data_IF_861579503840
#
_entry.id   IF_861579503840
#
_cell.length_a   1.000
_cell.length_b   1.000
_cell.length_c   1.000
_cell.angle_alpha   90.00
_cell.angle_beta   90.00
_cell.angle_gamma   90.00
#
_symmetry.space_group_name_H-M   'P 1'
#
loop_
_entity.id
_entity.type
_entity.pdbx_description
1 polymer ?
#
# COMPACT_ATOMS: atom_id res chain seq x y z
N UNK A 1 -0.36 1.39 -27.34
CA UNK A 1 -0.72 2.20 -26.22
C UNK A 1 0.83 2.89 -25.73
N UNK A 2 1.16 3.25 -25.48
CA UNK A 2 2.70 3.70 -24.56
C UNK A 2 2.34 4.61 -23.30
N UNK A 3 2.90 4.43 -22.32
CA UNK A 3 2.34 5.05 -20.82
C UNK A 3 3.51 4.99 -20.37
N UNK A 4 3.37 6.17 -19.34
CA UNK A 4 4.48 6.63 -18.53
C UNK A 4 3.86 6.86 -16.93
N UNK A 5 4.58 6.10 -16.33
CA UNK A 5 4.40 6.10 -14.81
C UNK A 5 5.08 7.02 -14.22
N UNK A 6 5.07 7.84 -13.44
CA UNK A 6 5.93 8.83 -12.44
C UNK A 6 5.66 8.57 -11.27
N UNK A 7 6.82 7.96 -10.26
CA UNK A 7 6.72 7.88 -8.70
C UNK A 7 8.40 8.51 -8.29
N UNK A 8 8.60 8.68 -7.19
CA UNK A 8 9.53 9.46 -6.48
C UNK A 8 10.63 7.98 -6.14
N UNK A 9 10.41 7.09 -6.38
CA UNK A 9 11.28 5.74 -6.07
C UNK A 9 10.66 4.48 -6.70
N UNK A 10 11.50 3.28 -7.18
CA UNK A 10 11.30 1.79 -7.68
C UNK A 10 12.27 1.16 -7.37
N UNK A 11 11.50 0.09 -7.69
CA UNK A 11 13.07 -1.17 -7.09
C UNK A 11 13.99 -1.81 -8.45
N UNK A 12 15.31 -1.58 -7.80
CA UNK A 12 15.38 -2.57 -6.49
C UNK A 12 16.05 -1.19 -5.06
N UNK A 13 15.59 -0.04 -5.44
CA UNK A 13 16.29 1.05 -4.42
C UNK A 13 15.50 0.72 -3.43
N UNK A 14 14.02 0.56 -3.44
CA UNK A 14 12.69 0.83 -2.18
C UNK A 14 12.07 -0.32 -2.89
N UNK A 15 11.45 -0.69 -1.68
CA UNK A 15 10.07 -2.27 -1.46
C UNK A 15 8.82 -1.52 -0.56
N UNK A 16 8.34 -0.87 -1.13
CA UNK A 16 7.05 -0.18 -0.84
C UNK A 16 5.89 -0.62 -1.53
N UNK A 17 4.32 -0.45 -0.77
CA UNK A 17 3.33 -0.68 -1.56
C UNK A 17 2.91 0.01 -2.22
N UNK A 18 3.48 0.77 -2.79
CA UNK A 18 3.15 1.76 -3.98
C UNK A 18 4.28 1.31 -5.55
N UNK A 19 5.20 1.06 -5.50
CA UNK A 19 6.60 0.15 -5.97
C UNK A 19 5.82 -0.66 -6.15
N UNK A 20 5.48 -1.88 -5.32
CA UNK A 20 4.60 -2.82 -5.62
C UNK A 20 3.81 -3.09 -6.68
N UNK A 21 2.67 -1.92 -6.33
CA UNK A 21 1.43 -1.60 -6.93
C UNK A 21 1.89 -1.54 -8.59
N UNK A 22 2.60 -0.39 -9.01
CA UNK A 22 3.27 0.07 -10.20
C UNK A 22 3.52 -1.03 -11.04
N UNK A 23 4.43 -2.02 -9.99
CA UNK A 23 5.07 -3.03 -10.83
C UNK A 23 4.32 -4.15 -11.34
N UNK A 24 3.20 -4.49 -10.49
CA UNK A 24 1.96 -5.46 -10.80
C UNK A 24 1.00 -4.88 -11.77
N UNK A 25 0.99 -3.91 -11.50
CA UNK A 25 0.21 -3.17 -12.94
C UNK A 25 0.83 -3.18 -14.41
N UNK A 26 2.41 -3.09 -14.18
CA UNK A 26 2.62 -2.86 -14.92
C UNK A 26 3.01 -4.28 -16.34
N UNK A 27 3.51 -4.90 -15.17
CA UNK A 27 3.39 -6.59 -15.05
C UNK A 27 2.02 -6.74 -16.34
N UNK A 28 1.39 -7.18 -15.42
CA UNK A 28 -0.02 -7.82 -15.91
C UNK A 28 -0.57 -7.05 -17.42
N UNK A 29 -0.49 -5.37 -17.17
CA UNK A 29 -1.14 -4.88 -18.56
C UNK A 29 0.08 -5.07 -19.57
N UNK A 30 1.11 -5.31 -19.28
CA UNK A 30 1.92 -5.60 -20.50
C UNK A 30 1.74 -6.98 -21.18
N UNK A 31 1.44 -8.07 -20.07
CA UNK A 31 1.59 -9.04 -20.91
C UNK A 31 -0.39 -9.47 -21.64
N UNK A 32 -0.82 -8.51 -20.83
CA UNK A 32 -2.81 -8.97 -21.26
C UNK A 32 -3.09 -8.17 -22.81
N UNK A 33 -2.37 -6.51 -22.72
CA UNK A 33 -2.43 -5.88 -23.77
C UNK A 33 -1.34 -5.31 -24.42
N UNK A 34 -0.24 -6.27 -24.27
CA UNK A 34 0.91 -5.44 -24.96
C UNK A 34 1.70 -4.12 -25.35
N UNK A 35 1.38 -3.30 -24.16
CA UNK A 35 1.71 -2.15 -23.86
C UNK A 35 3.23 -1.57 -23.80
N UNK A 36 3.41 -1.08 -24.10
CA UNK A 36 4.85 -0.47 -23.99
C UNK A 36 4.85 0.59 -22.85
N UNK A 37 5.10 -0.13 -21.68
CA UNK A 37 5.71 0.74 -20.41
C UNK A 37 6.86 1.39 -19.85
N UNK A 38 6.68 2.59 -19.42
CA UNK A 38 7.70 3.34 -19.44
C UNK A 38 7.85 3.88 -17.66
N UNK A 39 8.59 3.83 -16.72
CA UNK A 39 8.62 4.01 -15.41
C UNK A 39 9.56 5.24 -15.06
N UNK A 40 9.69 6.17 -15.12
CA UNK A 40 10.11 7.05 -14.42
C UNK A 40 10.00 7.57 -12.91
N UNK A 41 11.46 7.12 -12.11
CA UNK A 41 12.00 7.19 -10.85
C UNK A 41 12.85 7.86 -10.20
N UNK A 42 13.29 8.30 -9.27
CA UNK A 42 14.28 9.09 -8.57
C UNK A 42 15.29 7.64 -7.89
N UNK A 43 16.36 7.39 -8.49
CA UNK A 43 17.85 6.70 -8.04
C UNK A 43 18.75 7.46 -7.35
N UNK A 44 20.07 6.09 -7.23
CA UNK A 44 20.90 6.67 -6.73
C UNK A 44 21.94 7.29 -7.70
N UNK A 45 21.63 7.13 -9.55
CA UNK A 45 22.06 7.31 -10.88
C UNK A 45 21.04 7.83 -11.59
N UNK A 46 21.56 8.02 -12.56
CA UNK A 46 20.69 8.66 -13.88
C UNK A 46 21.21 6.71 -14.83
N UNK A 47 19.80 6.12 -15.01
CA UNK A 47 20.11 4.90 -15.35
C UNK A 47 18.66 4.42 -16.18
N UNK A 48 18.96 3.78 -17.36
CA UNK A 48 17.45 3.48 -17.88
C UNK A 48 18.27 1.58 -18.12
N UNK A 49 17.05 1.20 -17.73
CA UNK A 49 17.27 -0.57 -17.48
C UNK A 49 15.83 -1.27 -18.35
N UNK A 50 15.95 -2.07 -19.24
CA UNK A 50 15.11 -2.41 -20.21
C UNK A 50 14.76 -4.06 -19.44
N UNK A 51 13.44 -3.77 -18.88
CA UNK A 51 12.90 -5.38 -18.17
C UNK A 51 11.80 -5.72 -19.13
N UNK A 52 11.26 -7.03 -18.97
CA UNK A 52 10.66 -8.12 -19.80
C UNK A 52 9.63 -7.53 -20.19
N UNK A 53 9.34 -6.81 -19.57
CA UNK A 53 7.28 -5.72 -19.23
C UNK A 53 7.47 -4.27 -19.52
N UNK A 54 8.52 -3.77 -18.83
CA UNK A 54 8.39 -2.50 -18.76
C UNK A 54 10.12 -1.73 -18.94
N UNK A 55 10.43 -0.42 -19.53
CA UNK A 55 12.10 0.37 -19.64
C UNK A 55 11.62 1.09 -17.95
N UNK A 56 12.65 1.13 -17.06
CA UNK A 56 12.55 1.80 -15.91
C UNK A 56 13.70 2.28 -16.32
N UNK A 57 13.69 3.98 -15.84
CA UNK A 57 14.68 5.57 -15.99
C UNK A 57 14.54 5.82 -15.02
N UNK A 58 15.72 5.59 -14.06
CA UNK A 58 16.02 6.83 -12.85
C UNK A 58 16.79 7.62 -13.19
N UNK A 59 16.34 8.71 -12.59
CA UNK A 59 16.88 10.03 -12.56
C UNK A 59 17.83 10.15 -11.19
N UNK A 60 19.27 10.54 -11.13
CA UNK A 60 19.79 10.88 -9.97
C UNK A 60 19.06 11.78 -9.04
N UNK A 61 18.70 11.33 -7.89
CA UNK A 61 18.65 12.13 -6.39
C UNK A 61 19.45 13.15 -6.31
N UNK A 62 19.42 14.36 -6.45
CA UNK A 62 20.15 15.42 -6.07
C UNK A 62 19.83 15.83 -4.48
N UNK A 63 18.80 15.91 -4.18
CA UNK A 63 18.09 16.39 -2.82
C UNK A 63 17.24 15.35 -2.43
N UNK A 64 16.70 15.15 -0.96
CA UNK A 64 15.87 14.70 -0.38
C UNK A 64 15.08 15.63 0.56
N UNK A 65 14.16 16.42 0.83
CA UNK A 65 13.27 17.21 1.86
C UNK A 65 12.24 16.61 2.02
N UNK A 66 11.82 16.09 3.44
CA UNK A 66 10.52 16.04 3.67
C UNK A 66 9.86 14.67 3.02
N UNK A 67 10.57 13.56 2.65
CA UNK A 67 10.51 12.72 1.98
C UNK A 67 9.83 12.55 0.61
N UNK A 68 10.14 13.76 0.01
CA UNK A 68 10.12 14.39 -1.55
C UNK A 68 12.10 13.93 -2.20
N UNK A 69 11.88 13.37 -2.90
CA UNK A 69 13.17 13.15 -3.66
C UNK A 69 13.09 14.38 -4.84
N UNK A 70 14.45 15.13 -5.21
CA UNK A 70 14.29 16.34 -6.26
C UNK A 70 15.34 15.94 -7.40
N UNK A 71 14.99 15.85 -8.64
CA UNK A 71 16.39 15.41 -9.28
C UNK A 71 16.18 16.40 -10.46
N UNK A 72 17.14 17.18 -10.60
CA UNK A 72 17.73 17.91 -12.17
C UNK A 72 17.65 17.10 -13.65
N UNK A 73 17.71 15.57 -13.48
CA UNK A 73 18.07 15.09 -14.47
C UNK A 73 16.75 14.67 -14.93
N UNK A 74 15.86 14.15 -13.77
CA UNK A 74 14.44 13.78 -14.31
C UNK A 74 13.73 15.18 -15.47
N UNK A 75 13.82 16.62 -14.82
CA UNK A 75 13.53 17.87 -15.93
C UNK A 75 13.92 17.08 -17.59
N UNK A 76 14.90 17.00 -17.88
CA UNK A 76 15.32 16.81 -19.05
C UNK A 76 14.76 15.04 -19.46
N UNK A 77 14.97 13.84 -18.67
CA UNK A 77 14.04 12.58 -18.83
C UNK A 77 12.58 12.53 -19.18
N UNK A 78 11.92 13.31 -18.18
CA UNK A 78 10.58 13.57 -18.14
C UNK A 78 9.91 14.40 -19.65
N UNK A 79 10.56 15.22 -20.06
CA UNK A 79 10.50 15.98 -20.97
C UNK A 79 10.85 15.19 -22.60
N UNK A 80 11.49 14.13 -22.41
CA UNK A 80 11.95 13.02 -23.39
C UNK A 80 11.24 12.10 -23.60
N UNK A 81 10.96 11.47 -22.15
CA UNK A 81 9.76 10.53 -22.10
C UNK A 81 8.57 11.10 -22.64
N UNK A 82 7.65 11.75 -21.98
CA UNK A 82 6.94 12.71 -22.55
C UNK A 82 6.55 13.09 -23.85
N UNK A 83 7.56 13.14 -24.75
CA UNK A 83 6.97 13.12 -25.88
C UNK A 83 6.65 12.14 -26.99
N UNK A 84 6.79 11.17 -26.45
CA UNK A 84 7.04 9.60 -26.66
C UNK A 84 5.76 8.90 -26.13
N UNK A 85 5.25 9.36 -25.17
CA UNK A 85 4.50 8.59 -24.80
C UNK A 85 2.99 8.94 -25.09
N UNK A 86 1.57 8.30 -24.94
CA UNK A 86 0.61 8.85 -25.18
C UNK A 86 -0.43 9.08 -24.06
N UNK A 87 -0.46 8.30 -22.88
CA UNK A 87 -0.55 9.25 -21.60
C UNK A 87 0.39 8.97 -20.23
N UNK A 88 0.49 10.11 -19.45
CA UNK A 88 0.97 10.05 -18.29
C UNK A 88 0.06 9.49 -16.83
N UNK A 89 0.99 8.30 -16.17
CA UNK A 89 -0.03 8.29 -15.14
C UNK A 89 1.10 8.90 -13.75
N UNK A 90 0.36 8.90 -12.76
CA UNK A 90 0.92 10.02 -11.78
C UNK A 90 1.18 9.41 -10.53
N UNK A 91 1.00 8.68 -9.40
CA UNK A 91 1.05 8.33 -8.08
C UNK A 91 1.15 9.42 -7.32
N UNK A 92 -0.07 9.98 -6.74
CA UNK A 92 -0.41 10.55 -5.63
C UNK A 92 -0.20 10.22 -3.90
N UNK A 93 0.98 10.69 -2.86
CA UNK A 93 1.34 11.98 -3.78
C UNK A 93 2.93 11.95 -3.80
N UNK A 94 3.22 12.61 -4.79
CA UNK A 94 4.89 12.81 -4.62
C UNK A 94 4.95 14.55 -5.86
N UNK A 95 5.20 15.61 -4.45
CA UNK A 95 5.05 16.92 -4.79
C UNK A 95 6.19 17.44 -6.03
N UNK A 96 7.08 16.44 -5.95
CA UNK A 96 7.98 16.62 -7.51
C UNK A 96 7.62 16.54 -8.55
N UNK A 97 6.68 15.27 -8.62
CA UNK A 97 5.81 15.26 -9.73
C UNK A 97 5.13 16.20 -10.33
N UNK A 98 4.45 16.81 -9.48
CA UNK A 98 3.61 17.75 -9.57
C UNK A 98 3.93 18.63 -9.96
N UNK A 99 5.22 18.97 -9.71
CA UNK A 99 6.25 20.18 -9.93
C UNK A 99 6.66 20.03 -11.70
N UNK A 100 7.17 18.85 -11.84
CA UNK A 100 7.56 18.31 -13.03
C UNK A 100 6.39 18.52 -13.68
N UNK A 101 5.29 18.25 -13.92
CA UNK A 101 4.32 18.73 -14.74
C UNK A 101 3.55 19.77 -15.22
N UNK A 102 4.08 20.57 -13.64
CA UNK A 102 3.72 22.40 -14.18
C UNK A 102 5.14 23.08 -14.82
N UNK A 103 6.01 22.25 -14.88
CA UNK A 103 7.27 23.17 -15.40
C UNK A 103 7.73 22.64 -17.28
N UNK A 104 7.20 21.55 -17.25
CA UNK A 104 7.05 20.71 -18.35
C UNK A 104 6.39 20.81 -19.37
N UNK A 105 5.02 21.17 -18.92
CA UNK A 105 4.15 21.31 -19.16
C UNK A 105 3.44 20.21 -20.87
N UNK A 106 3.87 18.85 -20.42
CA UNK A 106 3.52 17.82 -21.45
C UNK A 106 2.34 17.93 -22.37
N UNK A 107 1.89 18.44 -23.43
CA UNK A 107 0.93 17.97 -24.32
C UNK A 107 0.23 16.67 -24.51
N UNK A 108 0.19 16.18 -23.34
CA UNK A 108 -0.20 14.42 -23.01
C UNK A 108 -1.32 14.41 -21.60
N UNK A 109 -2.44 14.23 -22.35
CA UNK A 109 -3.54 14.00 -21.29
C UNK A 109 -2.87 12.93 -19.94
N UNK A 110 -3.23 13.06 -18.74
CA UNK A 110 -2.99 12.49 -17.64
C UNK A 110 -3.81 12.01 -16.78
N UNK A 111 -3.99 10.96 -15.47
CA UNK A 111 -4.21 10.41 -14.73
C UNK A 111 -3.58 10.24 -13.64
N UNK A 112 -4.30 10.59 -12.47
CA UNK A 112 -3.55 9.97 -11.26
C UNK A 112 -4.04 9.39 -10.30
N UNK A 113 -3.55 8.22 -9.93
CA UNK A 113 -3.91 7.65 -8.76
C UNK A 113 -3.35 7.53 -7.13
N UNK A 114 -4.53 7.99 -6.52
CA UNK A 114 -4.50 9.07 -5.30
C UNK A 114 -4.36 7.71 -4.17
N UNK A 115 -2.98 7.31 -3.77
CA UNK A 115 -3.11 6.45 -3.01
C UNK A 115 -2.95 6.94 -1.67
N UNK A 116 -2.78 8.28 -1.18
CA UNK A 116 -3.12 8.67 0.26
C UNK A 116 -3.24 10.25 0.32
N UNK A 117 -3.78 11.08 1.59
CA UNK A 117 -3.47 12.08 1.47
C UNK A 117 -2.03 12.82 1.93
N UNK A 118 -1.48 13.67 1.88
CA UNK A 118 -0.06 14.31 2.89
C UNK A 118 -0.71 14.33 3.82
N UNK A 119 -0.60 14.21 5.16
CA UNK A 119 -0.82 14.04 6.67
C UNK A 119 0.09 15.02 7.63
N UNK A 120 1.34 14.41 7.00
CA UNK A 120 2.41 15.38 8.02
C UNK A 120 2.41 16.94 6.83
N UNK A 121 3.44 17.23 7.83
CA UNK A 121 4.21 19.19 7.33
C UNK A 121 3.08 19.94 6.79
N UNK A 122 2.13 20.28 7.88
CA UNK A 122 0.97 20.98 7.65
C UNK A 122 1.35 22.58 7.07
N UNK A 123 2.89 23.17 7.50
CA UNK A 123 2.89 24.39 7.21
C UNK A 123 3.76 24.75 5.59
N UNK A 124 4.30 23.19 5.24
CA UNK A 124 4.52 23.00 3.99
C UNK A 124 3.39 22.78 2.67
N UNK A 125 2.83 22.64 3.37
CA UNK A 125 1.43 21.67 3.22
C UNK A 125 0.79 23.12 3.00
N UNK A 126 0.75 24.23 3.30
CA UNK A 126 -0.01 25.67 2.76
C UNK A 126 0.46 26.14 1.51
N UNK A 127 2.04 26.29 1.46
CA UNK A 127 3.04 26.39 -0.05
C UNK A 127 2.56 25.47 -1.05
N UNK A 128 2.42 24.19 -0.68
CA UNK A 128 2.11 23.26 -1.80
C UNK A 128 0.63 22.99 -2.33
N UNK A 129 -0.44 23.61 -1.49
CA UNK A 129 -1.81 23.07 -1.55
C UNK A 129 -1.95 23.80 -3.31
N UNK A 130 -1.93 25.62 -3.17
CA UNK A 130 -1.64 25.95 -4.76
C UNK A 130 -1.77 24.67 -5.97
N UNK A 131 -0.15 24.38 -6.10
CA UNK A 131 0.05 23.48 -6.64
C UNK A 131 -0.52 21.98 -6.81
N UNK A 132 -0.55 21.50 -5.72
CA UNK A 132 -1.23 20.82 -6.04
C UNK A 132 -2.45 20.53 -6.40
N UNK A 133 -3.29 21.50 -5.94
CA UNK A 133 -5.29 21.42 -6.53
C UNK A 133 -4.95 21.96 -8.00
N UNK A 134 -3.78 22.59 -8.58
CA UNK A 134 -3.73 22.99 -9.62
C UNK A 134 -3.25 21.58 -11.08
N UNK A 135 -2.39 20.71 -10.08
CA UNK A 135 -1.99 19.42 -11.09
C UNK A 135 -2.70 18.60 -10.68
N UNK A 136 -4.17 18.13 -9.48
CA UNK A 136 -5.09 17.37 -9.48
C UNK A 136 -6.16 18.07 -10.30
N UNK A 137 -6.85 19.02 -10.33
CA UNK A 137 -7.76 19.57 -11.30
C UNK A 137 -7.49 19.45 -13.10
N UNK A 138 -6.24 19.62 -13.12
CA UNK A 138 -5.90 19.16 -14.76
C UNK A 138 -5.71 17.78 -15.32
N UNK A 139 -5.82 16.87 -14.38
CA UNK A 139 -5.76 15.59 -14.71
C UNK A 139 -7.22 15.08 -15.32
N UNK A 140 -7.41 14.21 -16.18
CA UNK A 140 -8.02 13.64 -17.34
C UNK A 140 -9.28 12.62 -15.83
N UNK A 141 -8.68 11.79 -14.93
CA UNK A 141 -9.21 11.26 -14.14
C UNK A 141 -8.59 10.97 -12.42
N UNK A 142 -8.69 11.41 -11.30
CA UNK A 142 -8.40 10.75 -10.12
C UNK A 142 -8.82 9.80 -9.78
N UNK A 143 -8.28 8.85 -9.53
CA UNK A 143 -8.43 7.20 -9.27
C UNK A 143 -7.95 7.07 -7.79
N UNK A 144 -9.28 7.04 -6.81
CA UNK A 144 -8.44 6.47 -5.04
C UNK A 144 -8.74 4.99 -5.17
N UNK A 145 -8.21 4.79 -4.21
CA UNK A 145 -8.15 2.89 -4.48
C UNK A 145 -8.86 2.63 -3.18
N UNK A 146 -9.73 3.48 -2.63
CA UNK A 146 -11.13 2.81 -1.96
C UNK A 146 -12.02 4.31 -2.05
N UNK A 147 -13.44 3.47 -1.92
CA UNK A 147 -14.84 4.27 -1.58
C UNK A 147 -14.43 5.01 -0.16
N UNK A 148 -13.88 4.36 0.70
CA UNK A 148 -13.57 4.96 2.05
C UNK A 148 -12.90 6.54 1.86
N UNK A 149 -11.87 6.46 1.02
CA UNK A 149 -10.71 7.06 1.00
C UNK A 149 -11.40 8.21 0.09
N UNK A 150 -12.23 8.09 -0.96
CA UNK A 150 -13.02 9.37 -1.57
C UNK A 150 -13.77 9.83 -0.95
N UNK A 151 -14.49 8.86 -0.05
CA UNK A 151 -15.52 9.58 0.66
C UNK A 151 -14.88 10.87 1.93
N UNK A 152 -13.75 10.38 2.42
CA UNK A 152 -13.28 10.71 3.75
C UNK A 152 -12.48 11.94 3.35
N UNK A 153 -11.53 12.10 2.65
CA UNK A 153 -10.26 12.89 2.18
C UNK A 153 -11.28 14.33 1.65
N UNK A 154 -10.73 15.47 2.47
CA UNK A 154 -11.09 16.37 2.11
C UNK A 154 -10.65 17.18 1.13
N UNK A 155 -9.35 16.80 0.69
CA UNK A 155 -8.40 17.13 -0.80
C UNK A 155 -9.52 15.94 -1.89
N UNK A 156 -9.69 15.21 -1.95
CA UNK A 156 -10.61 14.51 -3.02
C UNK A 156 -12.30 15.17 -3.29
N UNK A 157 -12.45 15.73 -2.46
CA UNK A 157 -14.04 16.42 -2.51
C UNK A 157 -13.72 17.66 -2.91
N UNK A 158 -12.81 18.44 -2.36
CA UNK A 158 -12.53 19.60 -3.45
C UNK A 158 -11.98 19.70 -4.73
N UNK A 159 -11.48 18.70 -5.23
CA UNK A 159 -11.60 18.05 -6.14
C UNK A 159 -12.68 18.05 -7.33
N UNK A 160 -12.73 18.55 -8.74
CA UNK A 160 -14.19 18.69 -9.27
C UNK A 160 -13.84 17.49 -10.52
N UNK A 161 -12.61 17.23 -10.75
CA UNK A 161 -12.19 15.88 -11.92
C UNK A 161 -13.16 15.13 -11.74
N UNK A 162 -13.20 14.24 -12.88
CA UNK A 162 -14.14 13.01 -12.74
C UNK A 162 -13.03 11.66 -11.78
N UNK A 163 -14.13 11.44 -10.92
CA UNK A 163 -12.97 10.16 -10.19
C UNK A 163 -13.60 8.60 -10.20
N UNK A 164 -12.98 7.80 -10.56
CA UNK A 164 -13.58 6.30 -10.36
C UNK A 164 -12.63 5.58 -9.26
N UNK A 165 -13.07 4.65 -8.38
CA UNK A 165 -12.46 4.06 -7.63
C UNK A 165 -12.13 2.70 -7.78
N UNK A 166 -10.12 2.29 -8.15
CA UNK A 166 -10.13 1.05 -8.50
C UNK A 166 -9.17 0.77 -7.72
N UNK A 167 -9.98 -0.36 -6.82
CA UNK A 167 -9.13 -0.89 -5.83
C UNK A 167 -7.65 -1.61 -5.98
N UNK A 168 -6.64 -1.50 -5.18
CA UNK A 168 -5.45 -1.60 -5.11
C UNK A 168 -5.28 -3.54 -5.14
N UNK A 169 -4.87 -4.53 -5.78
CA UNK A 169 -4.80 -5.49 -6.27
C UNK A 169 -3.58 -6.48 -5.98
N UNK A 170 -3.19 -7.90 -5.82
CA UNK A 170 -2.03 -8.63 -5.69
C UNK A 170 -2.37 -9.74 -6.94
N UNK A 171 -1.51 -9.81 -7.65
CA UNK A 171 -1.08 -11.15 -8.11
C UNK A 171 -1.16 -12.71 -7.43
N UNK A 172 -2.35 -12.93 -7.43
CA UNK A 172 -2.58 -14.25 -6.36
C UNK A 172 -1.12 -15.51 -6.53
N UNK A 173 -0.49 -15.60 -7.75
CA UNK A 173 0.22 -16.75 -8.45
C UNK A 173 1.89 -16.04 -7.92
N UNK A 174 2.08 -15.09 -7.40
CA UNK A 174 3.38 -14.53 -6.76
C UNK A 174 3.18 -14.79 -4.82
N UNK A 175 2.22 -15.43 -4.67
CA UNK A 175 1.98 -16.06 -2.94
C UNK A 175 1.74 -17.15 -3.18
N UNK A 176 2.99 -17.89 -3.61
CA UNK A 176 2.86 -19.64 -2.99
C UNK A 176 3.95 -19.86 -2.19
N UNK A 177 3.34 -20.97 -1.31
CA UNK A 177 4.08 -21.31 -0.14
C UNK A 177 5.01 -22.00 0.09
N UNK A 178 6.43 -21.58 0.23
CA UNK A 178 7.64 -22.59 0.33
C UNK A 178 6.92 -23.74 1.50
N UNK A 179 7.07 -24.89 1.07
CA UNK A 179 6.98 -26.04 1.80
C UNK A 179 8.44 -26.26 2.95
N UNK A 180 9.39 -26.04 2.46
CA UNK A 180 10.49 -26.06 3.65
C UNK A 180 10.22 -24.72 4.50
N UNK A 181 10.61 -23.56 3.70
CA UNK A 181 9.83 -22.74 4.95
C UNK A 181 8.76 -22.81 5.69
N UNK A 182 7.41 -23.09 5.07
CA UNK A 182 6.70 -23.35 6.19
C UNK A 182 6.80 -24.56 7.17
N UNK A 183 7.67 -25.32 6.82
CA UNK A 183 7.97 -26.47 7.89
C UNK A 183 8.65 -25.87 9.22
N UNK A 184 9.77 -25.01 8.53
CA UNK A 184 10.52 -24.31 9.20
C UNK A 184 10.14 -23.66 10.58
N UNK A 185 9.34 -22.83 9.96
CA UNK A 185 8.61 -22.09 11.14
C UNK A 185 7.66 -22.36 11.93
N UNK A 186 6.55 -23.49 11.47
CA UNK A 186 6.38 -24.73 12.21
C UNK A 186 6.49 -25.25 13.43
N UNK A 187 8.34 -25.74 12.85
CA UNK A 187 9.00 -25.82 14.25
C UNK A 187 9.73 -25.31 15.08
N UNK A 188 9.61 -23.89 14.86
CA UNK A 188 10.27 -23.46 15.42
C UNK A 188 9.81 -22.07 16.22
N UNK A 189 8.62 -21.75 15.69
CA UNK A 189 7.87 -20.68 16.00
C UNK A 189 7.64 -20.55 17.47
N UNK A 190 7.22 -21.92 17.67
CA UNK A 190 7.05 -21.99 19.31
C UNK A 190 5.57 -21.71 19.77
N UNK A 191 4.65 -21.51 19.01
CA UNK A 191 3.20 -20.86 18.90
C UNK A 191 2.29 -21.57 18.06
N UNK A 192 1.50 -22.45 18.67
CA UNK A 192 0.34 -23.34 17.42
C UNK A 192 -0.91 -22.58 17.16
N UNK A 193 -0.80 -21.46 18.10
CA UNK A 193 -2.12 -20.60 17.41
C UNK A 193 -1.84 -19.03 17.79
N UNK A 194 -1.31 -17.88 17.23
CA UNK A 194 -0.89 -16.97 17.51
C UNK A 194 -1.08 -15.66 16.54
N UNK A 195 -1.74 -14.67 16.99
CA UNK A 195 -1.90 -13.60 16.42
C UNK A 195 -0.63 -12.69 15.41
N UNK A 196 -0.50 -12.26 14.35
CA UNK A 196 0.74 -11.76 13.54
C UNK A 196 0.08 -10.73 13.41
N UNK A 197 1.50 -9.37 13.17
CA UNK A 197 1.43 -8.17 12.85
C UNK A 197 2.47 -8.66 11.67
N UNK A 198 2.47 -7.83 10.61
CA UNK A 198 3.42 -7.82 9.12
C UNK A 198 3.46 -6.40 8.76
N UNK A 199 4.52 -5.75 8.88
CA UNK A 199 4.79 -4.44 8.49
C UNK A 199 5.87 -3.46 8.53
N UNK A 200 6.30 -2.55 8.00
CA UNK A 200 7.30 -1.60 8.59
C UNK A 200 6.82 -1.16 10.51
N UNK A 201 7.94 -1.24 10.96
CA UNK A 201 7.28 -0.79 12.38
C UNK A 201 7.85 0.94 12.64
N UNK A 202 7.00 1.65 12.13
CA UNK A 202 6.76 3.39 11.98
C UNK A 202 5.15 3.61 12.85
N UNK A 203 5.64 4.79 13.65
CA UNK A 203 4.90 5.50 14.59
C UNK A 203 3.30 5.41 14.05
N UNK A 204 2.97 5.23 12.83
CA UNK A 204 1.99 5.45 12.48
C UNK A 204 0.83 4.23 12.57
N UNK A 205 1.45 2.87 12.83
CA UNK A 205 1.08 1.37 12.49
C UNK A 205 0.83 1.17 13.45
N UNK A 206 0.53 2.01 15.06
CA UNK A 206 -0.01 1.49 16.15
C UNK A 206 0.33 0.33 16.73
N UNK A 207 1.14 -0.23 16.89
CA UNK A 207 2.26 -1.21 17.56
C UNK A 207 2.29 -0.93 18.77
N UNK A 208 2.48 -0.01 19.37
CA UNK A 208 2.57 0.67 20.49
C UNK A 208 1.66 0.41 21.73
N UNK A 209 0.32 0.70 21.00
CA UNK A 209 -1.36 0.54 21.25
C UNK A 209 -1.67 -0.68 21.93
N UNK A 210 -0.95 -1.32 20.21
CA UNK A 210 -1.03 -2.99 20.20
C UNK A 210 -0.66 -4.21 21.57
N UNK A 211 0.99 -3.43 21.34
CA UNK A 211 1.85 -4.16 22.88
C UNK A 211 0.76 -3.72 24.51
N UNK A 212 0.47 -2.70 24.27
CA UNK A 212 -0.22 -2.43 25.33
C UNK A 212 -1.42 -3.38 25.59
N UNK A 213 -2.36 -3.44 24.76
CA UNK A 213 -3.60 -4.31 24.98
C UNK A 213 -3.61 -5.43 24.77
N UNK A 214 -1.94 -6.05 24.98
CA UNK A 214 -1.49 -7.52 25.08
C UNK A 214 -1.18 -7.55 26.79
N UNK A 215 -1.28 -6.68 27.16
CA UNK A 215 -1.48 -6.77 29.17
C UNK A 215 -2.30 -7.86 29.35
N UNK A 216 -1.97 -9.23 30.35
CA UNK A 216 -3.07 -9.76 30.89
C UNK A 216 -3.51 -10.29 29.79
N UNK A 217 -2.90 -10.76 29.09
CA UNK A 217 -3.49 -11.58 27.77
C UNK A 217 -2.52 -12.76 27.69
N UNK A 218 -3.53 -13.80 27.75
CA UNK A 218 -2.37 -15.56 26.97
C UNK A 218 -1.79 -15.47 25.85
N UNK A 219 -3.00 -15.31 24.76
CA UNK A 219 -2.66 -15.08 23.36
C UNK A 219 -1.34 -15.17 22.74
N UNK A 220 -0.38 -15.65 21.98
CA UNK A 220 0.77 -14.80 21.48
C UNK A 220 0.44 -13.90 20.31
N UNK A 221 1.46 -13.10 20.36
CA UNK A 221 1.71 -12.36 19.34
C UNK A 221 3.36 -12.25 18.38
N UNK A 222 3.33 -12.88 17.49
CA UNK A 222 4.21 -12.61 16.70
C UNK A 222 4.51 -11.20 15.64
N UNK A 223 5.51 -10.30 16.01
CA UNK A 223 5.74 -9.25 14.79
C UNK A 223 6.94 -9.20 13.88
N UNK A 224 6.34 -9.07 12.37
CA UNK A 224 7.50 -9.72 11.60
C UNK A 224 7.47 -8.43 10.40
N UNK A 225 8.53 -7.96 10.77
CA UNK A 225 9.03 -6.36 10.68
C UNK A 225 10.11 -5.91 11.06
N UNK A 226 10.73 -4.87 10.23
CA UNK A 226 11.65 -3.93 11.03
C UNK A 226 11.67 -2.68 11.07
N UNK A 227 12.06 -1.58 11.38
CA UNK A 227 11.95 0.54 11.31
C UNK A 227 12.29 1.23 12.48
N UNK A 228 12.31 2.20 13.08
CA UNK A 228 12.41 3.65 13.36
C UNK A 228 12.02 3.13 14.74
N UNK A 229 10.79 2.53 14.92
CA UNK A 229 10.22 1.89 16.46
C UNK A 229 10.86 0.75 16.58
N UNK A 230 11.30 -0.06 16.47
CA UNK A 230 11.81 -1.44 16.52
C UNK A 230 12.38 -1.51 18.19
N UNK A 231 13.30 -0.56 18.67
CA UNK A 231 13.79 -0.73 19.77
C UNK A 231 13.49 -0.10 21.12
N UNK A 232 12.04 0.74 20.69
CA UNK A 232 11.35 0.93 21.52
C UNK A 232 10.26 0.55 21.95
N UNK A 233 9.72 -0.53 20.53
CA UNK A 233 8.37 -1.26 20.77
C UNK A 233 8.86 -2.34 21.57
N UNK A 234 10.14 -2.98 21.52
CA UNK A 234 10.97 -4.09 22.16
C UNK A 234 11.32 -3.62 23.63
N UNK A 235 11.89 -2.38 23.96
CA UNK A 235 11.85 -1.95 25.46
C UNK A 235 10.20 -1.97 26.20
N UNK A 236 9.28 -1.30 25.11
CA UNK A 236 7.83 -1.29 25.95
C UNK A 236 7.38 -2.71 25.92
N UNK A 237 7.62 -4.07 25.69
CA UNK A 237 7.57 -5.25 25.64
C UNK A 237 8.28 -6.06 26.89
N UNK A 238 9.29 -5.39 26.98
CA UNK A 238 10.22 -5.47 28.79
C UNK A 238 9.50 -5.00 29.82
N UNK A 239 9.44 -3.78 29.83
CA UNK A 239 8.66 -3.25 30.75
C UNK A 239 7.45 -3.73 30.99
N UNK A 240 6.57 -4.13 30.20
CA UNK A 240 5.32 -4.45 30.01
C UNK A 240 5.31 -6.08 30.70
N UNK A 241 6.26 -6.44 30.81
CA UNK A 241 6.75 -8.24 31.29
C UNK A 241 6.04 -9.27 30.03
N UNK A 242 5.49 -8.58 29.00
CA UNK A 242 5.52 -9.61 27.89
C UNK A 242 6.22 -10.72 28.07
N UNK A 243 5.75 -11.61 27.42
CA UNK A 243 6.24 -13.21 27.26
C UNK A 243 5.64 -13.93 26.28
N UNK A 244 4.95 -13.25 25.83
CA UNK A 244 4.15 -14.02 24.99
C UNK A 244 3.90 -12.83 23.70
N UNK A 245 4.97 -12.07 23.53
CA UNK A 245 4.93 -11.12 22.32
C UNK A 245 6.34 -11.43 21.75
N UNK A 246 6.65 -11.68 20.45
CA UNK A 246 8.07 -12.37 19.63
C UNK A 246 8.40 -11.30 18.37
N UNK A 247 9.56 -10.37 18.36
CA UNK A 247 9.77 -10.04 17.42
C UNK A 247 10.75 -11.14 16.16
N UNK A 248 10.28 -11.23 15.30
CA UNK A 248 11.34 -12.12 14.18
C UNK A 248 11.71 -11.29 13.32
N UNK A 249 11.83 -9.88 13.61
CA UNK A 249 12.60 -8.99 12.54
C UNK A 249 11.90 -8.82 10.72
N UNK A 250 13.04 -8.48 10.15
CA UNK A 250 12.66 -8.24 8.78
C UNK A 250 12.85 -9.72 8.03
N UNK A 251 11.41 -10.16 7.18
CA UNK A 251 11.62 -11.59 6.48
C UNK A 251 11.23 -11.34 4.96
N UNK A 252 12.17 -12.24 4.07
CA UNK A 252 11.66 -12.36 2.79
C UNK A 252 10.21 -12.98 2.70
N UNK A 253 10.14 -12.82 1.42
CA UNK A 253 8.61 -12.97 0.95
C UNK A 253 7.99 -14.57 1.18
N UNK A 254 8.77 -15.36 1.39
CA UNK A 254 8.88 -16.81 1.24
C UNK A 254 8.70 -17.14 2.99
N UNK A 255 9.90 -16.57 3.55
CA UNK A 255 8.65 -16.65 5.51
C UNK A 255 8.01 -16.20 5.68
N UNK A 256 7.54 -14.48 5.08
CA UNK A 256 6.82 -14.03 5.74
C UNK A 256 5.07 -14.88 5.19
N UNK A 257 5.00 -15.18 4.40
CA UNK A 257 3.93 -16.01 3.88
C UNK A 257 3.64 -17.08 4.29
N UNK A 258 5.09 -17.90 5.01
CA UNK A 258 4.73 -19.08 5.65
C UNK A 258 4.27 -18.77 6.90
N UNK A 259 4.76 -17.94 7.44
CA UNK A 259 3.89 -17.38 8.82
C UNK A 259 3.10 -16.89 8.85
N UNK A 260 2.52 -15.91 7.94
CA UNK A 260 0.81 -15.57 7.68
C UNK A 260 -0.09 -16.56 7.42
N UNK A 261 0.22 -17.84 6.54
CA UNK A 261 0.28 -19.07 6.62
C UNK A 261 -0.48 -19.58 8.05
N UNK A 262 0.61 -20.13 8.71
CA UNK A 262 0.11 -20.96 10.15
C UNK A 262 -0.15 -19.62 11.31
N UNK A 263 -0.26 -18.42 11.28
CA UNK A 263 -1.19 -17.54 11.61
C UNK A 263 -2.68 -17.92 12.24
N UNK A 264 -2.91 -17.06 13.08
CA UNK A 264 -4.32 -17.35 13.41
C UNK A 264 -5.36 -16.31 12.82
N UNK A 265 -4.96 -15.33 13.32
CA UNK A 265 -4.90 -14.17 12.47
C UNK A 265 -3.76 -13.01 12.14
N UNK A 266 -4.29 -11.93 11.36
CA UNK A 266 -3.64 -10.65 11.06
C UNK A 266 -4.12 -9.43 11.82
N UNK A 267 -3.15 -9.05 12.59
CA UNK A 267 -3.20 -7.57 13.22
C UNK A 267 -2.83 -6.56 12.52
N UNK A 268 -3.52 -5.35 11.85
CA UNK A 268 -2.93 -4.03 11.81
C UNK A 268 -3.82 -2.69 12.35
N UNK A 269 -3.04 -2.66 13.07
CA UNK A 269 -3.69 -1.69 14.43
C UNK A 269 -3.34 -0.08 14.07
N UNK A 270 -3.24 0.22 12.30
CA UNK A 270 -2.86 1.07 12.07
C UNK A 270 -3.55 2.48 13.19
N UNK A 271 -3.32 3.71 13.15
CA UNK A 271 -4.13 4.37 14.13
C UNK A 271 -3.85 5.89 13.18
N UNK A 272 -3.33 6.23 12.23
CA UNK A 272 -3.37 7.16 11.14
C UNK A 272 -3.82 7.21 9.96
N UNK A 273 -4.10 7.86 9.21
CA UNK A 273 -4.78 8.22 7.65
C UNK A 273 -3.22 7.47 6.89
N UNK A 274 -2.14 7.95 7.38
CA UNK A 274 -0.99 7.69 6.37
C UNK A 274 -1.12 5.94 6.05
N UNK A 275 -1.78 4.98 6.64
CA UNK A 275 -2.06 3.80 6.21
C UNK A 275 -3.27 4.02 5.88
N UNK A 276 -2.76 3.95 4.18
CA UNK A 276 -4.00 4.32 3.08
C UNK A 276 -4.83 3.15 2.48
N UNK A 277 -4.27 1.95 2.69
CA UNK A 277 -4.80 0.78 2.44
C UNK A 277 -4.28 -0.37 3.23
N UNK A 278 -3.36 -0.59 3.30
CA UNK A 278 -2.79 -2.12 3.72
C UNK A 278 -2.72 -3.23 3.44
N UNK A 279 -1.98 -3.15 1.87
CA UNK A 279 -1.44 -4.45 0.90
C UNK A 279 -1.46 -5.96 1.90
N UNK A 280 -1.04 -5.95 3.09
CA UNK A 280 -1.00 -6.54 3.84
C UNK A 280 -2.22 -7.45 4.25
N UNK A 281 -3.48 -6.85 4.43
CA UNK A 281 -4.98 -7.29 4.66
C UNK A 281 -5.09 -7.80 3.76
N UNK A 282 -4.77 -7.50 1.75
CA UNK A 282 -4.90 -8.13 0.46
C UNK A 282 -3.91 -9.75 0.91
N UNK A 283 -3.07 -9.63 1.51
CA UNK A 283 -2.29 -10.61 1.87
C UNK A 283 -3.24 -11.90 2.39
N UNK A 284 -3.56 -11.24 3.82
CA UNK A 284 -4.38 -12.18 4.77
C UNK A 284 -5.98 -12.60 4.11
N UNK A 285 -5.76 -11.77 3.55
CA UNK A 285 -7.26 -12.30 2.69
C UNK A 285 -7.43 -13.53 1.52
N UNK A 286 -6.18 -13.67 1.32
CA UNK A 286 -6.08 -14.80 -0.29
C UNK A 286 -5.75 -16.00 0.90
N UNK A 287 -5.24 -15.76 2.57
CA UNK A 287 -5.05 -16.97 3.04
C UNK A 287 -6.10 -17.54 3.50
N UNK A 288 -7.22 -16.84 3.68
CA UNK A 288 -8.38 -17.24 4.29
C UNK A 288 -8.46 -16.42 6.21
N UNK A 289 -7.08 -15.64 6.51
CA UNK A 289 -6.73 -14.70 7.70
C UNK A 289 -8.01 -13.65 8.04
N UNK A 290 -8.66 -14.07 9.01
CA UNK A 290 -9.43 -12.96 9.31
C UNK A 290 -8.53 -11.74 10.06
N UNK A 291 -8.81 -10.57 10.01
CA UNK A 291 -7.93 -9.61 10.20
C UNK A 291 -8.88 -8.55 11.86
N UNK A 292 -8.15 -7.94 12.15
CA UNK A 292 -8.25 -7.13 12.54
C UNK A 292 -7.53 -5.73 12.51
N UNK A 293 -8.09 -4.47 12.21
CA UNK A 293 -8.18 -3.07 11.94
C UNK A 293 -8.44 -2.28 12.90
N UNK A 294 -7.74 -0.63 12.66
CA UNK A 294 -8.87 0.23 13.28
C UNK A 294 -9.67 1.03 12.19
N UNK A 295 -10.73 1.34 12.74
CA UNK A 295 -11.40 2.53 11.65
C UNK A 295 -10.76 4.53 11.69
N UNK A 296 -9.83 4.34 10.71
CA UNK A 296 -9.06 5.49 10.38
C UNK A 296 -9.39 6.19 8.85
N UNK A 297 -10.92 5.54 8.37
CA UNK A 297 -11.47 6.31 7.07
C UNK A 297 -10.82 6.20 5.87
N UNK A 298 -9.81 5.05 5.52
CA UNK A 298 -9.19 4.45 4.94
C UNK A 298 -9.17 3.47 3.94
N UNK A 299 -8.40 3.11 2.89
CA UNK A 299 -9.15 1.60 2.26
C UNK A 299 -8.69 0.52 3.60
N UNK A 300 -8.11 0.91 4.90
CA UNK A 300 -7.79 -0.50 6.12
C UNK A 300 -9.55 -1.43 6.25
N UNK A 301 -10.50 -0.51 6.16
CA UNK A 301 -11.64 -0.78 6.48
C UNK A 301 -12.70 -1.17 5.60
N UNK A 302 -12.67 -0.70 4.00
CA UNK A 302 -12.46 -1.69 2.76
C UNK A 302 -12.33 -2.78 2.54
N UNK A 303 -11.31 -2.77 2.88
CA UNK A 303 -10.80 -4.58 2.97
C UNK A 303 -11.44 -5.28 4.07
N UNK A 304 -11.23 -4.96 5.20
CA UNK A 304 -11.68 -5.83 6.45
C UNK A 304 -13.07 -4.71 6.95
N UNK A 305 -13.75 -5.44 6.45
CA UNK A 305 -15.14 -4.96 7.43
C UNK A 305 -15.85 -5.63 8.50
N UNK A 306 -15.76 -4.61 9.44
CA UNK A 306 -16.39 -5.29 10.82
C UNK A 306 -17.47 -5.96 11.09
N UNK A 307 -17.40 -6.76 11.48
CA UNK A 307 -18.20 -8.46 11.47
C UNK A 307 -18.10 -9.27 10.48
N UNK A 308 -17.95 -8.94 9.35
CA UNK A 308 -17.85 -9.95 7.79
C UNK A 308 -16.49 -10.03 7.75
N UNK A 309 -15.64 -9.64 7.61
CA UNK A 309 -14.05 -10.44 7.82
C UNK A 309 -13.28 -10.13 8.52
N UNK A 310 -12.89 -9.27 9.63
CA UNK A 310 -12.79 -9.84 10.53
C UNK A 310 -13.66 -8.50 11.59
N UNK A 311 -12.76 -7.56 12.65
CA UNK A 311 -12.61 -7.20 13.55
C UNK A 311 -12.26 -5.38 13.36
N UNK A 312 -13.02 -4.57 13.51
CA UNK A 312 -12.37 -3.30 13.83
C UNK A 312 -12.78 -2.43 15.28
N UNK A 313 -11.44 -1.77 15.48
CA UNK A 313 -11.09 -1.37 16.91
C UNK A 313 -11.21 0.42 16.70
N UNK A 314 -11.77 1.03 17.81
CA UNK A 314 -11.06 2.14 18.00
C UNK A 314 -9.88 2.81 17.29
N UNK A 315 -9.39 3.79 16.58
CA UNK A 315 -7.83 4.35 16.57
C UNK A 315 -7.86 4.21 17.66
N UNK A 316 -5.81 4.41 18.67
CA UNK A 316 -5.89 4.82 19.80
C UNK A 316 -6.40 4.30 21.06
N UNK A 317 -7.35 3.09 21.16
CA UNK A 317 -8.01 2.87 22.03
C UNK A 317 -7.72 1.51 22.30
N UNK A 318 -6.80 1.22 23.68
CA UNK A 318 -6.25 -0.31 23.84
C UNK A 318 -7.30 -0.89 24.50
N UNK A 319 -8.15 -0.46 25.20
CA UNK A 319 -9.19 -1.43 25.77
C UNK A 319 -10.11 -1.65 24.51
N UNK A 320 -10.39 -1.03 23.62
CA UNK A 320 -10.90 -1.75 22.54
C UNK A 320 -10.59 -2.70 21.54
N UNK A 321 -9.38 -2.02 21.33
CA UNK A 321 -8.40 -3.36 20.66
C UNK A 321 -7.92 -4.63 21.51
N UNK A 322 -7.79 -5.15 22.53
CA UNK A 322 -7.71 -6.09 23.58
C UNK A 322 -9.04 -6.69 23.84
N UNK A 323 -10.77 -6.13 23.67
CA UNK A 323 -11.25 -6.76 23.81
C UNK A 323 -11.58 -7.22 21.97
N UNK A 324 -11.43 -6.38 20.93
CA UNK A 324 -11.09 -6.98 19.48
C UNK A 324 -10.58 -8.63 19.48
N UNK A 325 -9.32 -8.51 20.13
CA UNK A 325 -8.51 -9.25 20.01
C UNK A 325 -8.97 -10.58 20.95
N UNK A 326 -9.67 -10.17 21.98
CA UNK A 326 -9.99 -11.14 23.12
C UNK A 326 -11.31 -11.63 22.57
N UNK A 327 -12.51 -11.25 21.82
CA UNK A 327 -13.82 -11.78 21.23
C UNK A 327 -13.06 -12.26 19.91
N UNK A 328 -11.94 -12.01 18.91
CA UNK A 328 -11.83 -13.26 18.08
C UNK A 328 -11.08 -14.61 18.33
N UNK A 329 -10.10 -14.61 19.61
CA UNK A 329 -9.55 -15.46 19.91
C UNK A 329 -10.55 -16.28 20.59
N UNK A 330 -11.24 -16.51 21.46
CA UNK A 330 -12.56 -16.85 22.16
C UNK A 330 -13.39 -17.69 21.07
N UNK A 331 -13.74 -16.92 19.81
CA UNK A 331 -14.61 -17.76 18.85
C UNK A 331 -13.81 -18.19 17.60
N UNK A 332 -13.34 -19.34 17.45
CA UNK A 332 -12.67 -20.08 16.63
C UNK A 332 -13.66 -20.10 15.19
N UNK A 333 -15.24 -20.06 15.60
CA UNK A 333 -15.66 -20.51 14.30
C UNK A 333 -16.18 -19.45 14.03
N UNK A 334 -16.16 -17.98 14.45
CA UNK A 334 -16.52 -16.89 13.92
C UNK A 334 -15.00 -16.10 13.73
N UNK A 335 -13.91 -17.04 14.27
CA UNK A 335 -12.54 -16.36 13.26
C UNK A 335 -12.44 -16.75 11.83
N UNK A 336 -12.99 -18.61 12.07
CA UNK A 336 -13.19 -19.25 10.29
C UNK A 336 -13.94 -18.54 9.15
N UNK A 337 -15.39 -18.26 9.62
CA UNK A 337 -15.81 -17.14 9.15
C UNK A 337 -15.79 -16.09 8.35
N UNK A 338 -14.90 -15.34 9.22
CA UNK A 338 -14.22 -13.83 8.97
C UNK A 338 -13.39 -14.32 8.08
N UNK A 339 -12.66 -15.30 8.25
CA UNK A 339 -10.96 -16.00 7.41
C UNK A 339 -11.50 -16.49 5.85
N UNK A 340 -12.57 -17.07 5.91
CA UNK A 340 -13.71 -17.37 4.70
C UNK A 340 -14.36 -16.30 3.87
N UNK A 341 -14.77 -15.26 4.35
CA UNK A 341 -15.56 -13.83 3.64
C UNK A 341 -14.43 -13.14 3.18
N UNK A 342 -13.25 -12.97 3.87
CA UNK A 342 -12.30 -12.15 3.50
C UNK A 342 -11.72 -12.84 2.42
N UNK A 343 -11.69 -13.88 2.13
CA UNK A 343 -10.72 -15.06 0.79
C UNK A 343 -11.75 -14.63 -0.34
N UNK A 344 -13.27 -14.71 -0.24
CA UNK A 344 -14.13 -14.94 -1.00
C UNK A 344 -14.71 -13.24 -1.31
N UNK A 345 -14.05 -12.16 -0.51
CA UNK A 345 -14.10 -11.08 -0.88
C UNK A 345 -13.02 -10.48 -1.86
N UNK A 346 -11.92 -11.13 -1.58
CA UNK A 346 -10.54 -10.93 -2.40
C UNK A 346 -10.97 -11.38 -3.31
N UNK A 347 -11.40 -12.83 -3.50
CA UNK A 347 -11.35 -13.37 -4.93
C UNK A 347 -12.41 -12.53 -5.75
N UNK A 348 -13.49 -11.53 -5.73
CA UNK A 348 -14.49 -11.13 -6.12
C UNK A 348 -13.83 -9.91 -6.42
N UNK A 349 -13.16 -8.81 -5.23
CA UNK A 349 -12.81 -7.44 -5.61
C UNK A 349 -11.96 -7.16 -5.91
N UNK A 350 -10.82 -7.63 -5.65
CA UNK A 350 -9.09 -7.91 -5.41
C UNK A 350 -8.71 -8.27 -6.17
N UNK A 351 -8.92 -9.08 -7.35
CA UNK A 351 -8.29 -9.77 -8.21
C UNK A 351 -7.52 -8.47 -9.25
N UNK A 352 -6.72 -9.16 -9.95
CA UNK A 352 -5.69 -8.60 -10.63
C UNK A 352 -6.09 -7.88 -11.87
N UNK A 353 -6.71 -8.89 -12.11
CA UNK A 353 -7.77 -8.99 -13.29
C UNK A 353 -8.29 -7.74 -13.82
N UNK A 354 -9.69 -7.91 -12.69
CA UNK A 354 -10.71 -6.37 -12.67
C UNK A 354 -9.91 -5.03 -12.37
N UNK A 355 -8.77 -5.19 -12.17
CA UNK A 355 -7.79 -4.10 -11.23
C UNK A 355 -7.40 -3.25 -12.93
N UNK A 356 -6.47 -4.60 -13.43
CA UNK A 356 -6.08 -4.50 -14.86
C UNK A 356 -7.09 -3.91 -15.82
N UNK A 357 -8.20 -4.42 -16.06
CA UNK A 357 -9.27 -4.12 -17.16
C UNK A 357 -9.97 -2.67 -16.53
N UNK A 358 -9.95 -2.43 -15.33
CA UNK A 358 -10.48 -0.82 -14.61
C UNK A 358 -9.50 0.19 -15.25
N UNK A 359 -8.25 -0.18 -15.33
CA UNK A 359 -6.97 0.86 -15.65
C UNK A 359 -7.14 1.00 -16.95
N UNK A 360 -7.57 -0.08 -17.94
CA UNK A 360 -7.30 0.32 -19.50
C UNK A 360 -8.08 0.65 -19.89
N UNK A 361 -9.53 0.38 -19.31
CA UNK A 361 -10.83 1.37 -19.31
C UNK A 361 -10.34 2.73 -19.66
N UNK A 362 -9.97 3.31 -18.21
CA UNK A 362 -9.53 4.77 -18.56
C UNK A 362 -8.43 5.30 -18.93
N UNK A 363 -7.58 4.77 -19.65
CA UNK A 363 -6.67 4.70 -20.47
C UNK A 363 -7.17 4.84 -22.06
N UNK A 364 -8.20 4.12 -22.28
CA UNK A 364 -8.70 4.20 -23.55
C UNK A 364 -9.63 5.21 -23.68
N UNK A 365 -10.68 5.38 -22.45
CA UNK A 365 -11.18 6.65 -22.89
C UNK A 365 -10.94 8.06 -22.37
N UNK A 366 -9.40 8.30 -22.24
CA UNK A 366 -9.08 9.12 -21.87
C UNK A 366 -7.91 9.13 -23.15
N UNK A 367 -7.73 8.81 -24.21
CA UNK A 367 -7.03 8.85 -25.45
C UNK A 367 -7.93 8.78 -25.94
N UNK A 368 -9.14 8.05 -26.22
CA UNK A 368 -10.41 8.74 -27.39
C UNK A 368 -10.93 10.25 -27.05
N UNK A 369 -11.06 10.48 -26.12
CA UNK A 369 -11.48 11.77 -25.14
C UNK A 369 -10.55 13.19 -25.95
N UNK A 370 -9.16 12.45 -26.06
CA UNK A 370 -8.05 13.41 -26.43
C UNK A 370 -8.15 13.60 -28.34
N UNK A 371 -8.51 12.91 -28.82
CA UNK A 371 -8.89 12.94 -30.49
C UNK A 371 -9.66 14.10 -30.96
N UNK A 372 -10.52 14.44 -30.32
CA UNK A 372 -11.57 15.69 -30.80
C UNK A 372 -10.78 16.49 -29.63
#
# INVERSE_FOLDING_TARGET
>A
MRILHVFKSFYPDTYGGIEKFIHELSVAMAKKYDLDIHILAMGKENQTIQKDFYTLHFAKTNLNIASTTFSLSAIKKFKELAKQVDIIHYHFPYPYADLLQTICKPNKPYIVTYHSDIIKQKKLMMLYKPLMRKFLNGAKYILPTSPNYLETSEILREIKVPKKVIPMSLNKSDYNIDEENYSHWKNNIGFEKFFIYIGGLRYYKGLDVLIDAMQGQDYPLVIVGDGDQRDLLEQKVKQNKLQNVKFVGALDDKDKLSLLKLSYALVLPSNIRTEAFGLVLLEASMFAKPMITCEIGTGTTFVNIDKQTGLVAKPDNIQDLAKKLNQLWQDQQKAQEYGANAKARFDDIFSLEEMVESYKSVYDEVIESGVK
#
